data_IF_620034094707
#
_entry.id   IF_620034094707
#
_cell.length_a   1.000
_cell.length_b   1.000
_cell.length_c   1.000
_cell.angle_alpha   90.00
_cell.angle_beta   90.00
_cell.angle_gamma   90.00
#
_symmetry.space_group_name_H-M   'P 1'
#
loop_
_entity.id
_entity.type
_entity.pdbx_description
1 polymer ?
#
# COMPACT_ATOMS: atom_id res chain seq x y z
N UNK A 1 -16.01 7.62 1.63
CA UNK A 1 -16.25 8.70 2.41
C UNK A 1 -15.18 10.26 1.84
N UNK A 2 -14.19 9.73 1.51
CA UNK A 2 -13.31 11.00 1.13
C UNK A 2 -13.32 11.42 0.09
N UNK A 3 -13.75 10.88 -1.28
CA UNK A 3 -13.84 10.76 -2.47
C UNK A 3 -15.24 12.41 -2.41
N UNK A 4 -16.29 12.01 -1.70
CA UNK A 4 -17.44 12.98 -1.96
C UNK A 4 -16.91 14.52 -1.05
N UNK A 5 -15.86 14.65 -0.02
CA UNK A 5 -15.66 15.87 -0.03
C UNK A 5 -14.67 16.70 -0.54
N UNK A 6 -13.90 15.88 -1.50
CA UNK A 6 -13.02 16.22 -2.53
C UNK A 6 -14.13 17.10 -3.55
N UNK A 7 -14.83 15.98 -4.18
CA UNK A 7 -15.72 16.64 -5.12
C UNK A 7 -16.61 18.22 -4.53
N UNK A 8 -17.21 18.03 -3.12
CA UNK A 8 -17.92 19.12 -2.75
C UNK A 8 -16.73 20.29 -2.24
N UNK A 9 -15.37 19.97 -2.11
CA UNK A 9 -14.45 21.05 -2.28
C UNK A 9 -14.28 21.82 -3.62
N UNK A 10 -14.00 20.97 -4.25
CA UNK A 10 -13.91 21.32 -5.57
C UNK A 10 -14.55 21.90 -6.21
N UNK A 11 -16.29 21.32 -6.04
CA UNK A 11 -17.62 22.17 -6.86
C UNK A 11 -17.56 23.64 -5.90
N UNK A 12 -17.61 24.06 -4.53
CA UNK A 12 -17.47 25.47 -3.63
C UNK A 12 -15.97 25.85 -4.34
N UNK A 13 -15.15 25.59 -4.38
CA UNK A 13 -13.99 26.52 -5.37
C UNK A 13 -14.34 26.61 -6.00
N UNK A 14 -14.82 26.47 -7.11
CA UNK A 14 -15.27 26.32 -8.20
C UNK A 14 -16.30 27.76 -8.60
N UNK A 15 -17.75 27.74 -7.48
CA UNK A 15 -18.39 28.49 -6.86
C UNK A 15 -17.55 29.81 -6.67
N UNK A 16 -16.48 29.72 -5.90
CA UNK A 16 -15.75 30.50 -5.32
C UNK A 16 -15.05 31.38 -6.32
N UNK A 17 -14.15 31.03 -7.19
CA UNK A 17 -13.35 31.44 -8.47
C UNK A 17 -15.07 32.04 -9.57
N UNK A 18 -15.94 31.74 -9.73
CA UNK A 18 -16.62 32.11 -10.40
C UNK A 18 -17.44 33.53 -9.73
N UNK A 19 -17.64 33.19 -8.83
CA UNK A 19 -17.90 34.70 -7.97
C UNK A 19 -16.98 36.15 -7.57
N UNK A 20 -15.60 35.40 -7.77
CA UNK A 20 -14.71 35.98 -6.96
C UNK A 20 -14.35 36.93 -8.74
N UNK A 21 -14.17 36.32 -9.64
CA UNK A 21 -14.03 36.57 -10.92
C UNK A 21 -15.16 38.02 -11.43
N UNK A 22 -16.51 37.27 -11.33
CA UNK A 22 -17.61 38.55 -11.76
C UNK A 22 -17.73 39.51 -10.72
N UNK A 23 -17.25 39.21 -9.31
CA UNK A 23 -16.94 40.69 -8.48
C UNK A 23 -15.13 41.93 -9.08
N UNK A 24 -14.03 40.85 -8.88
CA UNK A 24 -13.38 41.81 -9.98
C UNK A 24 -13.82 42.36 -11.14
N UNK A 25 -14.32 41.77 -12.39
CA UNK A 25 -14.75 42.45 -13.43
C UNK A 25 -15.37 43.26 -13.30
N UNK A 26 -16.63 43.35 -12.29
CA UNK A 26 -17.96 44.14 -12.36
C UNK A 26 -16.84 45.63 -11.53
N UNK A 27 -16.08 45.48 -10.76
CA UNK A 27 -15.23 46.28 -10.03
C UNK A 27 -14.47 47.13 -11.18
N UNK A 28 -13.92 46.74 -11.97
CA UNK A 28 -12.66 47.08 -13.22
C UNK A 28 -13.46 47.71 -14.51
N UNK A 29 -14.89 47.56 -14.85
CA UNK A 29 -15.79 47.89 -15.59
C UNK A 29 -16.91 48.78 -15.40
N UNK A 30 -17.12 48.65 -13.78
CA UNK A 30 -18.31 50.12 -13.04
C UNK A 30 -16.75 50.74 -13.49
N UNK A 31 -16.16 50.82 -12.81
CA UNK A 31 -15.08 52.01 -12.65
C UNK A 31 -14.78 52.92 -14.03
N UNK A 32 -14.84 52.84 -14.81
CA UNK A 32 -14.70 53.34 -16.16
C UNK A 32 -15.96 54.30 -16.09
N UNK A 33 -16.28 54.63 -15.93
CA UNK A 33 -17.69 55.41 -15.77
C UNK A 33 -17.96 56.36 -14.85
N UNK A 34 -17.90 57.44 -15.03
CA UNK A 34 -18.29 58.63 -13.99
C UNK A 34 -19.58 58.21 -12.86
N UNK A 35 -20.06 57.19 -13.02
CA UNK A 35 -21.42 57.27 -11.63
C UNK A 35 -20.96 56.89 -10.14
N UNK A 36 -21.50 57.69 -9.61
CA UNK A 36 -21.38 57.28 -7.55
C UNK A 36 -21.97 56.32 -7.34
N UNK A 37 -22.94 55.36 -8.30
CA UNK A 37 -23.13 54.27 -7.86
C UNK A 37 -22.76 52.47 -8.02
N UNK A 38 -21.69 52.71 -7.35
CA UNK A 38 -20.55 51.21 -7.57
C UNK A 38 -22.09 49.88 -8.03
N UNK A 39 -22.60 49.54 -8.28
CA UNK A 39 -23.70 48.54 -8.58
C UNK A 39 -23.14 47.15 -8.87
N UNK A 40 -22.77 46.18 -8.06
CA UNK A 40 -22.36 44.77 -8.23
C UNK A 40 -22.89 43.95 -9.51
N UNK A 41 -23.82 44.98 -10.31
CA UNK A 41 -23.83 44.12 -11.55
C UNK A 41 -23.99 45.17 -12.65
N UNK A 42 -23.66 44.92 -13.83
CA UNK A 42 -23.27 46.13 -14.86
C UNK A 42 -25.15 46.31 -14.87
N UNK A 43 -24.97 47.77 -15.59
CA UNK A 43 -26.34 48.58 -15.74
C UNK A 43 -26.51 47.75 -17.45
N UNK A 44 -27.94 47.31 -17.97
CA UNK A 44 -28.25 46.92 -18.89
C UNK A 44 -28.31 48.05 -20.16
N UNK A 45 -27.22 47.62 -20.87
CA UNK A 45 -26.94 48.61 -22.02
C UNK A 45 -27.97 48.83 -23.43
N UNK A 46 -28.56 49.89 -23.93
CA UNK A 46 -28.86 49.53 -25.05
C UNK A 46 -28.18 49.67 -26.51
N UNK A 47 -26.84 49.61 -26.47
CA UNK A 47 -26.11 49.65 -27.47
C UNK A 47 -25.47 48.23 -27.47
N UNK A 48 -26.05 47.59 -28.86
CA UNK A 48 -25.84 46.48 -29.30
C UNK A 48 -23.77 46.40 -29.41
N UNK A 49 -23.42 47.26 -29.72
CA UNK A 49 -21.82 46.64 -29.95
C UNK A 49 -21.23 47.05 -28.32
N UNK A 50 -21.47 47.83 -27.23
CA UNK A 50 -20.99 47.81 -26.53
C UNK A 50 -21.39 46.54 -25.60
N UNK A 51 -22.37 46.04 -25.82
CA UNK A 51 -23.14 44.47 -25.37
C UNK A 51 -22.18 43.12 -25.84
N UNK A 52 -21.86 43.72 -27.12
CA UNK A 52 -20.66 42.27 -27.85
C UNK A 52 -19.17 42.53 -27.17
N UNK A 53 -18.95 43.54 -26.71
CA UNK A 53 -17.17 43.94 -26.09
C UNK A 53 -17.59 43.44 -24.83
N UNK A 54 -18.79 43.69 -23.99
CA UNK A 54 -18.78 43.60 -22.87
C UNK A 54 -18.45 41.94 -22.65
N UNK A 55 -19.79 40.98 -23.38
CA UNK A 55 -19.61 39.91 -23.74
C UNK A 55 -18.24 39.00 -24.34
N UNK A 56 -17.58 39.97 -25.16
CA UNK A 56 -16.24 39.26 -25.64
C UNK A 56 -15.50 39.04 -24.46
N UNK A 57 -15.28 40.03 -23.48
CA UNK A 57 -14.29 40.15 -22.43
C UNK A 57 -14.88 39.00 -21.10
N UNK A 58 -16.18 39.25 -21.01
CA UNK A 58 -16.71 38.77 -19.79
C UNK A 58 -16.46 36.76 -20.69
N UNK A 59 -16.69 36.19 -21.68
CA UNK A 59 -16.05 35.32 -21.92
C UNK A 59 -14.72 34.57 -21.90
N UNK A 60 -14.40 35.63 -22.51
CA UNK A 60 -12.76 35.43 -22.16
C UNK A 60 -12.18 35.58 -20.44
N UNK A 61 -12.60 35.90 -19.64
CA UNK A 61 -12.34 35.87 -18.43
C UNK A 61 -12.58 34.47 -17.50
N UNK A 62 -14.15 34.00 -18.37
CA UNK A 62 -14.75 32.94 -17.50
C UNK A 62 -13.74 31.83 -18.43
N UNK A 63 -13.13 31.75 -19.56
CA UNK A 63 -12.58 31.09 -20.15
C UNK A 63 -10.90 30.72 -19.39
N UNK A 64 -10.67 31.80 -19.07
CA UNK A 64 -9.41 32.34 -18.34
C UNK A 64 -9.37 31.63 -16.74
N UNK A 65 -10.40 31.93 -16.04
CA UNK A 65 -10.75 30.61 -14.86
C UNK A 65 -11.27 29.50 -15.09
N UNK A 66 -12.22 28.98 -16.37
CA UNK A 66 -12.09 27.51 -16.33
C UNK A 66 -11.30 26.79 -16.90
N UNK A 67 -9.83 27.36 -17.37
CA UNK A 67 -8.58 27.04 -17.28
C UNK A 67 -7.68 26.89 -16.28
N UNK A 68 -7.90 27.87 -15.45
CA UNK A 68 -6.84 27.56 -14.22
C UNK A 68 -7.49 26.63 -13.54
N UNK A 69 -9.09 26.66 -13.29
CA UNK A 69 -9.55 25.70 -12.69
C UNK A 69 -9.42 23.99 -12.91
N UNK A 70 -9.07 24.16 -14.20
CA UNK A 70 -9.26 22.98 -14.41
C UNK A 70 -8.00 21.89 -14.23
N UNK A 71 -6.84 23.23 -13.86
CA UNK A 71 -5.56 22.74 -13.52
C UNK A 71 -5.43 22.35 -12.35
N UNK A 72 -6.06 23.22 -11.29
CA UNK A 72 -6.01 22.66 -10.08
C UNK A 72 -7.36 21.48 -9.45
N UNK A 73 -8.33 21.18 -10.57
CA UNK A 73 -9.04 20.11 -10.77
C UNK A 73 -8.17 18.93 -10.88
N UNK A 74 -7.07 18.89 -11.57
CA UNK A 74 -6.54 17.81 -12.54
C UNK A 74 -5.20 17.81 -10.91
N UNK A 75 -4.63 19.00 -10.35
CA UNK A 75 -3.82 18.19 -9.27
C UNK A 75 -4.26 17.49 -8.16
N UNK A 76 -5.74 18.19 -7.52
CA UNK A 76 -6.44 17.54 -6.93
C UNK A 76 -6.67 15.64 -7.01
N UNK A 77 -7.41 15.62 -8.50
CA UNK A 77 -7.47 14.50 -8.82
C UNK A 77 -6.11 13.39 -8.79
N UNK A 78 -5.28 13.95 -9.23
CA UNK A 78 -4.01 13.31 -9.21
C UNK A 78 -3.45 13.27 -7.76
N UNK A 79 -3.71 13.76 -7.19
CA UNK A 79 -3.33 13.33 -5.65
C UNK A 79 -4.14 11.96 -4.67
N UNK A 80 -5.02 12.78 -4.94
CA UNK A 80 -5.88 11.52 -4.57
C UNK A 80 -6.14 9.90 -5.20
N UNK A 81 -5.67 10.06 -6.54
CA UNK A 81 -5.38 8.74 -7.39
C UNK A 81 -3.89 8.28 -6.86
N UNK A 82 -3.08 9.47 -7.21
CA UNK A 82 -1.49 8.48 -6.30
C UNK A 82 -1.88 8.11 -5.16
N UNK A 83 -2.10 8.87 -4.17
CA UNK A 83 -2.37 7.77 -2.18
C UNK A 83 -3.32 6.49 -2.65
N UNK A 84 -4.27 6.76 -3.44
CA UNK A 84 -5.11 5.42 -3.88
C UNK A 84 -4.05 4.73 -4.20
N UNK A 85 -3.28 4.67 -5.58
CA UNK A 85 -2.28 3.81 -5.97
C UNK A 85 -1.46 3.05 -5.35
N UNK A 86 -0.71 3.88 -4.47
CA UNK A 86 0.09 3.65 -3.46
C UNK A 86 -0.32 2.52 -2.60
N UNK A 87 -1.36 2.96 -1.65
CA UNK A 87 -1.75 2.14 -1.23
C UNK A 87 -2.38 0.88 -1.96
N UNK A 88 -3.09 0.73 -3.16
CA UNK A 88 -2.93 -0.46 -3.56
C UNK A 88 -1.55 -1.56 -4.11
N UNK A 89 -0.30 -0.51 -3.86
CA UNK A 89 0.78 -1.14 -4.66
C UNK A 89 1.34 -1.48 -2.97
N UNK A 90 1.12 -0.96 -2.29
CA UNK A 90 1.67 -1.56 -0.75
C UNK A 90 0.42 -2.82 -0.31
N UNK A 91 -0.41 -2.93 -0.58
CA UNK A 91 -1.27 -3.85 -0.38
C UNK A 91 -1.21 -5.43 -1.09
N UNK A 92 -0.35 -5.45 -2.19
CA UNK A 92 -0.15 -6.15 -3.42
C UNK A 92 0.79 -6.42 -2.72
N UNK A 93 2.04 -5.34 -2.09
CA UNK A 93 3.13 -6.30 -2.04
C UNK A 93 3.21 -7.40 -0.98
N UNK A 94 2.30 -6.40 -0.08
CA UNK A 94 1.76 -6.93 1.62
C UNK A 94 1.41 -8.79 1.42
N UNK A 95 0.10 -8.50 0.55
CA UNK A 95 -0.33 -10.15 -0.16
C UNK A 95 0.86 -10.88 -0.44
N UNK A 96 1.19 -10.28 -1.46
CA UNK A 96 2.55 -11.56 -1.76
C UNK A 96 3.27 -11.70 -0.96
N UNK A 97 3.70 -11.24 0.27
CA UNK A 97 4.58 -11.24 1.40
C UNK A 97 3.52 -12.59 2.14
N UNK A 98 2.53 -12.38 2.31
CA UNK A 98 1.93 -13.15 2.92
C UNK A 98 1.54 -14.53 2.73
N UNK A 99 1.72 -14.43 1.15
CA UNK A 99 1.18 -15.86 0.84
C UNK A 99 2.55 -16.04 0.98
N UNK A 100 4.02 -15.54 0.60
CA UNK A 100 4.83 -16.32 1.03
C UNK A 100 5.35 -17.09 2.39
N UNK A 101 5.02 -16.23 3.89
CA UNK A 101 4.74 -16.43 4.99
C UNK A 101 4.03 -17.73 5.26
N UNK A 102 2.62 -17.83 4.19
CA UNK A 102 1.76 -19.26 4.67
C UNK A 102 2.47 -20.06 3.47
N UNK A 103 3.29 -20.34 2.89
CA UNK A 103 4.24 -21.18 2.13
C UNK A 103 5.02 -22.42 3.30
N UNK A 104 5.96 -20.85 4.02
CA UNK A 104 6.35 -21.66 4.83
C UNK A 104 6.17 -22.94 5.94
N UNK A 105 4.82 -22.50 6.58
CA UNK A 105 3.82 -23.28 7.13
C UNK A 105 3.60 -24.73 6.81
N UNK A 106 3.32 -24.57 5.44
CA UNK A 106 2.71 -25.56 4.91
C UNK A 106 3.85 -26.28 4.71
N UNK A 107 5.13 -26.04 4.07
CA UNK A 107 7.07 -26.64 4.08
C UNK A 107 7.12 -27.43 5.53
N UNK A 108 7.16 -26.51 6.64
CA UNK A 108 7.25 -27.40 8.17
C UNK A 108 6.43 -27.80 8.39
N UNK A 109 4.99 -27.91 8.36
CA UNK A 109 4.24 -28.86 8.85
C UNK A 109 3.85 -30.03 7.76
N UNK A 110 4.28 -30.06 6.80
CA UNK A 110 4.55 -31.21 5.97
C UNK A 110 5.91 -31.66 6.12
N UNK A 111 6.95 -31.26 6.59
CA UNK A 111 8.43 -32.30 7.40
C UNK A 111 7.95 -32.68 8.56
N UNK A 112 7.26 -32.07 9.47
CA UNK A 112 6.45 -32.51 10.16
C UNK A 112 5.96 -33.44 10.47
N UNK A 113 5.24 -33.80 10.05
CA UNK A 113 3.61 -34.74 9.51
C UNK A 113 4.62 -35.64 8.50
N UNK A 114 5.63 -35.54 7.72
CA UNK A 114 6.22 -36.85 7.27
C UNK A 114 7.30 -37.37 8.61
N UNK A 115 7.63 -36.60 9.11
CA UNK A 115 8.40 -36.94 10.71
C UNK A 115 7.27 -38.21 11.66
N UNK A 116 6.69 -37.70 11.61
CA UNK A 116 5.38 -38.33 12.73
C UNK A 116 4.51 -39.66 12.08
N UNK A 117 4.98 -39.39 10.95
CA UNK A 117 4.56 -40.80 9.80
C UNK A 117 5.54 -42.01 10.06
N UNK A 118 6.88 -41.33 10.38
CA UNK A 118 7.55 -42.89 10.40
C UNK A 118 8.40 -43.16 11.82
N UNK A 119 8.66 -44.48 11.76
CA UNK A 119 9.04 -44.96 12.77
C UNK A 119 9.84 -44.29 13.64
N UNK A 120 9.98 -43.80 15.03
CA UNK A 120 10.77 -43.08 15.79
C UNK A 120 12.02 -43.53 15.92
N UNK A 121 12.42 -44.64 15.85
CA UNK A 121 13.84 -45.60 16.02
C UNK A 121 14.27 -45.60 14.63
N UNK A 122 13.93 -45.19 13.90
CA UNK A 122 14.30 -45.03 12.33
C UNK A 122 15.45 -43.91 11.75
N UNK A 123 17.00 -44.18 11.21
CA UNK A 123 17.68 -43.72 11.20
C UNK A 123 16.95 -42.56 9.92
N UNK A 124 17.88 -41.01 10.46
CA UNK A 124 16.93 -40.11 9.50
C UNK A 124 17.81 -40.13 7.94
N UNK A 125 18.91 -40.79 7.60
CA UNK A 125 18.90 -40.90 6.44
C UNK A 125 18.63 -41.88 5.69
N UNK A 126 17.12 -42.65 6.15
CA UNK A 126 16.92 -43.47 5.38
C UNK A 126 15.69 -42.86 4.66
N UNK A 127 15.39 -41.44 5.57
CA UNK A 127 13.98 -40.64 4.64
C UNK A 127 14.90 -39.02 4.36
N UNK A 128 16.15 -39.39 3.80
CA UNK A 128 16.65 -38.07 3.88
C UNK A 128 16.41 -37.42 2.23
N UNK A 129 16.27 -38.12 1.38
CA UNK A 129 15.81 -37.40 0.12
C UNK A 129 13.88 -36.96 0.28
N UNK A 130 13.36 -37.20 1.11
CA UNK A 130 11.91 -36.96 1.31
C UNK A 130 11.79 -35.83 2.47
N UNK A 131 13.17 -35.13 3.36
CA UNK A 131 12.94 -34.16 4.06
C UNK A 131 13.88 -33.22 3.36
N UNK A 132 14.97 -33.64 2.85
CA UNK A 132 15.79 -32.71 2.13
C UNK A 132 15.52 -31.89 1.13
N UNK A 133 14.65 -32.56 0.04
CA UNK A 133 13.89 -31.68 -1.21
C UNK A 133 12.96 -30.86 -0.15
N UNK A 134 12.52 -30.80 0.63
CA UNK A 134 11.62 -30.25 1.65
C UNK A 134 12.53 -28.76 2.17
N UNK A 135 13.18 -29.33 2.96
CA UNK A 135 14.31 -28.46 3.46
C UNK A 135 15.19 -27.25 2.43
N UNK A 136 15.13 -27.70 1.17
CA UNK A 136 15.63 -27.05 0.26
C UNK A 136 13.86 -25.65 -0.32
N UNK A 137 13.32 -26.07 0.13
CA UNK A 137 11.84 -24.86 -0.38
C UNK A 137 12.32 -24.17 0.98
N UNK A 138 12.75 -24.75 2.10
CA UNK A 138 12.13 -23.66 2.79
C UNK A 138 13.36 -22.16 3.15
N UNK A 139 14.74 -22.97 2.14
CA UNK A 139 15.80 -21.94 1.70
C UNK A 139 15.02 -20.97 0.43
N UNK A 140 14.23 -21.10 0.13
CA UNK A 140 13.56 -20.48 -1.27
C UNK A 140 12.71 -19.54 -1.33
N UNK A 141 11.92 -20.46 -0.20
CA UNK A 141 11.11 -19.28 0.33
C UNK A 141 11.76 -18.19 1.17
N UNK A 142 12.70 -18.54 2.32
CA UNK A 142 13.06 -17.56 2.77
C UNK A 142 13.78 -16.34 1.91
N UNK A 143 14.41 -16.70 0.97
CA UNK A 143 14.71 -15.73 -0.06
C UNK A 143 13.42 -14.85 -0.40
N UNK A 144 12.59 -15.52 -0.87
CA UNK A 144 11.57 -14.51 -1.34
C UNK A 144 10.49 -13.75 -0.13
N UNK A 145 10.60 -14.57 1.00
CA UNK A 145 9.84 -13.51 1.81
C UNK A 145 11.14 -12.43 2.40
N UNK A 146 12.52 -12.45 2.75
CA UNK A 146 13.10 -11.54 2.34
C UNK A 146 13.38 -10.54 1.37
N UNK A 147 13.09 -10.94 0.33
CA UNK A 147 13.11 -9.96 -0.97
C UNK A 147 11.98 -9.02 -0.59
N UNK A 148 10.18 -9.57 -0.67
CA UNK A 148 8.94 -8.70 -0.78
C UNK A 148 9.39 -7.56 0.68
N UNK A 149 9.80 -8.36 1.93
CA UNK A 149 9.98 -7.65 3.01
C UNK A 149 10.65 -6.46 2.79
N UNK A 150 11.69 -6.57 2.15
CA UNK A 150 12.80 -5.59 1.90
C UNK A 150 12.17 -4.66 0.80
N UNK A 151 11.16 -4.79 -0.34
CA UNK A 151 10.21 -3.62 -0.89
C UNK A 151 9.38 -3.13 -0.22
N UNK A 152 8.41 -4.32 1.17
CA UNK A 152 7.75 -3.45 1.71
C UNK A 152 7.90 -2.65 2.77
N UNK A 153 9.01 -2.83 3.54
CA UNK A 153 10.37 -1.51 4.18
C UNK A 153 9.99 -0.36 3.33
N UNK A 154 10.80 -0.54 2.33
CA UNK A 154 11.52 0.50 1.67
C UNK A 154 9.91 1.45 1.31
N UNK A 155 8.97 0.96 1.06
CA UNK A 155 7.63 1.50 0.58
C UNK A 155 6.87 2.12 1.60
N UNK A 156 7.08 1.78 2.78
CA UNK A 156 6.18 2.14 4.13
C UNK A 156 7.73 2.80 4.99
N UNK A 157 9.01 2.58 5.14
CA UNK A 157 9.23 2.79 5.77
C UNK A 157 9.41 2.64 7.56
N UNK A 158 8.87 1.15 7.63
CA UNK A 158 8.15 1.02 8.76
C UNK A 158 9.56 -0.25 9.69
N UNK A 159 9.95 0.53 11.11
CA UNK A 159 11.20 -0.30 11.56
C UNK A 159 10.29 -1.38 12.28
N UNK A 160 8.97 -1.38 12.55
CA UNK A 160 8.53 -2.58 13.22
C UNK A 160 8.56 -3.52 12.49
N UNK A 161 7.96 -3.48 11.15
CA UNK A 161 8.23 -3.88 10.31
C UNK A 161 9.46 -5.22 9.95
N UNK A 162 10.46 -4.53 10.15
CA UNK A 162 12.21 -4.76 9.86
C UNK A 162 12.62 -6.06 10.93
N UNK A 163 11.67 -4.98 12.61
CA UNK A 163 12.41 -6.29 13.90
C UNK A 163 11.36 -7.44 13.54
N UNK A 164 10.39 -7.73 13.00
CA UNK A 164 9.43 -8.52 13.30
C UNK A 164 10.23 -9.40 12.30
N UNK A 165 10.50 -9.31 10.58
CA UNK A 165 10.98 -9.77 10.35
C UNK A 165 12.37 -10.40 10.59
N UNK A 166 13.35 -9.77 10.99
CA UNK A 166 14.81 -10.39 11.39
C UNK A 166 14.42 -11.39 12.89
N UNK A 167 13.36 -10.73 13.47
CA UNK A 167 12.88 -12.17 14.79
C UNK A 167 12.29 -13.79 13.63
N UNK A 168 11.84 -13.17 12.76
CA UNK A 168 11.43 -14.18 12.06
C UNK A 168 12.41 -15.21 11.10
N UNK A 169 13.40 -14.55 10.64
CA UNK A 169 14.62 -15.06 10.02
C UNK A 169 15.40 -15.48 10.89
N UNK A 170 16.30 -15.11 11.54
CA UNK A 170 16.99 -15.87 13.01
C UNK A 170 16.01 -17.36 13.08
N UNK A 171 14.84 -17.43 13.33
CA UNK A 171 14.37 -18.61 14.32
C UNK A 171 14.16 -19.76 12.69
N UNK A 172 14.45 -19.20 11.49
CA UNK A 172 14.31 -19.82 10.38
C UNK A 172 15.78 -20.17 10.00
N UNK A 173 16.10 -19.54 10.13
CA UNK A 173 17.66 -19.89 10.37
C UNK A 173 18.23 -21.07 11.35
N UNK A 174 17.76 -20.65 12.66
CA UNK A 174 17.74 -21.76 13.57
C UNK A 174 17.50 -23.02 13.67
N UNK A 175 15.90 -22.74 12.38
CA UNK A 175 15.83 -24.55 12.42
C UNK A 175 16.05 -24.89 11.01
N UNK A 176 16.54 -24.50 9.91
CA UNK A 176 17.18 -24.90 8.72
C UNK A 176 18.75 -25.14 9.62
N UNK A 177 19.31 -24.84 10.44
CA UNK A 177 20.58 -25.48 10.80
C UNK A 177 20.15 -27.07 11.82
N UNK A 178 19.41 -26.36 12.60
CA UNK A 178 19.11 -28.04 13.53
C UNK A 178 18.94 -28.84 12.32
N UNK A 179 17.76 -28.79 11.64
CA UNK A 179 17.31 -29.95 10.09
C UNK A 179 18.35 -30.50 9.39
N UNK A 180 19.62 -29.17 8.83
CA UNK A 180 20.95 -29.74 8.59
C UNK A 180 21.98 -30.82 9.71
N UNK A 181 21.97 -30.46 10.64
CA UNK A 181 22.68 -30.86 11.46
C UNK A 181 22.12 -32.85 11.87
N UNK A 182 20.74 -32.63 11.96
CA UNK A 182 20.31 -33.96 12.23
C UNK A 182 20.36 -34.50 10.64
N UNK A 183 20.14 -34.18 9.54
CA UNK A 183 20.08 -34.79 8.40
C UNK A 183 21.62 -35.81 7.96
N UNK A 184 22.82 -34.26 8.98
CA UNK A 184 24.37 -34.99 8.65
C UNK A 184 24.73 -36.15 9.56
N UNK A 185 23.82 -36.14 10.31
CA UNK A 185 24.29 -37.16 12.07
C UNK A 185 23.56 -38.62 11.34
N UNK A 186 24.41 -39.48 12.88
CA UNK A 186 23.40 -41.08 12.78
C UNK A 186 22.75 -40.67 13.62
N UNK A 187 21.60 -39.75 13.39
CA UNK A 187 20.52 -39.29 14.70
C UNK A 187 18.98 -40.35 13.84
N UNK A 188 17.92 -40.57 14.95
CA UNK A 188 16.93 -40.48 14.77
C UNK A 188 15.53 -40.09 14.35
N UNK A 189 14.90 -40.78 13.77
CA UNK A 189 13.84 -39.91 13.53
C UNK A 189 13.02 -39.11 14.93
N UNK A 190 13.33 -39.90 15.59
CA UNK A 190 12.74 -39.70 17.12
C UNK A 190 13.49 -38.16 17.63
N UNK A 191 14.84 -38.49 17.45
CA UNK A 191 15.77 -37.03 18.11
C UNK A 191 15.40 -35.42 16.69
N UNK A 192 14.40 -35.86 15.83
CA UNK A 192 14.21 -34.72 14.69
C UNK A 192 13.04 -34.06 15.36
N UNK A 193 12.17 -35.45 15.65
CA UNK A 193 10.93 -34.64 16.18
C UNK A 193 11.14 -34.01 17.51
N UNK A 194 11.66 -34.58 17.95
CA UNK A 194 11.90 -33.51 19.36
C UNK A 194 12.25 -32.25 19.54
N UNK A 195 13.37 -32.61 18.30
CA UNK A 195 13.80 -31.35 18.16
C UNK A 195 12.40 -29.98 17.32
N UNK A 196 11.56 -30.72 16.69
CA UNK A 196 10.43 -29.55 15.98
C UNK A 196 9.51 -29.11 17.11
N UNK A 197 9.03 -30.28 17.58
CA UNK A 197 8.73 -30.07 19.47
C UNK A 197 9.02 -28.86 20.07
N UNK A 198 10.57 -28.75 20.18
CA UNK A 198 10.65 -27.59 20.38
C UNK A 198 10.65 -26.07 19.87
N UNK A 199 10.91 -26.18 18.59
CA UNK A 199 11.24 -24.97 17.78
C UNK A 199 9.81 -24.79 16.98
N UNK A 200 9.24 -25.24 16.86
CA UNK A 200 7.63 -25.21 16.18
C UNK A 200 6.99 -23.99 17.08
N UNK A 201 6.63 -24.11 17.94
CA UNK A 201 5.51 -23.31 19.00
C UNK A 201 6.53 -21.70 18.54
N UNK A 202 7.77 -21.71 18.79
CA UNK A 202 8.35 -20.28 18.44
C UNK A 202 8.22 -19.63 17.47
N UNK A 203 8.62 -20.88 15.94
CA UNK A 203 8.28 -20.25 14.51
C UNK A 203 6.72 -19.64 14.85
N UNK A 204 5.59 -20.52 15.28
CA UNK A 204 4.61 -20.49 14.64
C UNK A 204 3.77 -19.16 15.36
N UNK A 205 4.82 -18.79 16.90
CA UNK A 205 4.30 -17.23 17.68
C UNK A 205 4.69 -16.13 16.56
N UNK A 206 5.95 -16.24 16.34
CA UNK A 206 6.55 -15.68 15.07
C UNK A 206 5.78 -15.01 14.15
N UNK A 207 5.41 -16.39 13.15
CA UNK A 207 4.96 -16.50 12.34
C UNK A 207 3.52 -15.71 12.96
N UNK A 208 2.92 -15.99 13.15
CA UNK A 208 1.72 -15.11 13.08
C UNK A 208 1.44 -13.54 13.64
N UNK A 209 2.83 -13.15 14.41
CA UNK A 209 3.12 -11.86 14.82
C UNK A 209 3.53 -11.10 13.66
N UNK A 210 4.67 -11.83 12.67
CA UNK A 210 4.29 -11.50 11.41
C UNK A 210 3.22 -11.31 10.49
N UNK A 211 2.67 -12.40 10.54
CA UNK A 211 1.17 -11.99 9.59
C UNK A 211 0.25 -11.22 9.57
N UNK A 212 0.44 -10.83 10.84
CA UNK A 212 -0.85 -9.48 11.51
C UNK A 212 -0.23 -8.10 11.55
N UNK A 213 1.06 -8.34 11.61
CA UNK A 213 1.73 -6.98 11.09
C UNK A 213 1.79 -7.02 9.01
N UNK A 214 1.59 -7.68 8.46
CA UNK A 214 1.63 -7.84 7.29
C UNK A 214 0.44 -7.30 6.60
N UNK A 215 -0.79 -7.89 7.62
CA UNK A 215 -2.22 -7.98 7.13
C UNK A 215 -2.45 -6.46 7.50
N UNK A 216 -1.86 -5.55 8.41
CA UNK A 216 -2.37 -4.14 8.64
C UNK A 216 -1.77 -3.22 7.36
N UNK A 217 -1.36 -3.65 6.35
CA UNK A 217 -0.95 -3.29 4.96
C UNK A 217 -2.37 -3.64 4.15
N UNK A 218 -2.97 -4.47 4.57
CA UNK A 218 -4.04 -5.02 3.10
C UNK A 218 -5.33 -4.29 3.87
N UNK A 219 -4.99 -4.10 4.76
CA UNK A 219 -6.59 -3.66 5.55
C UNK A 219 -6.71 -2.35 5.99
N UNK A 220 -5.23 -1.51 5.80
CA UNK A 220 -5.59 0.28 5.97
C UNK A 220 -6.50 0.59 4.92
N UNK A 221 -7.64 0.97 5.42
CA UNK A 221 -8.57 2.19 5.30
C UNK A 221 -8.26 3.46 4.55
#
# INVERSE_FOLDING_TARGET
>A
MKSKKIACLGFLAFIGIILFSTAIFNWFWTGTGESSSRSFYAPFTNDLNEFKEYAALYIALLSCCATAFAGFAVFLVFNDWKDQHNKTVIAEEAKSLLIAINDDIEVITSISGTLRNKKRSLLVHEIYDEIATRTKKINENNYKISSKALVLYELNDDEKLKEIRDKYDKNMIELQRKILLHLESNSNVGCMIDMFDEILPKFMHNNKVYKRKVRSYILAE
#
